data_IF_172302849884
#
_entry.id   IF_172302849884
#
_cell.length_a   1.000
_cell.length_b   1.000
_cell.length_c   1.000
_cell.angle_alpha   90.00
_cell.angle_beta   90.00
_cell.angle_gamma   90.00
#
_symmetry.space_group_name_H-M   'P 1'
#
loop_
_entity.id
_entity.type
_entity.pdbx_description
1 polymer ?
#
# COMPACT_ATOMS: atom_id res chain seq x y z
N UNK A 1 12.43 -11.05 15.06
CA UNK A 1 13.49 -10.32 15.13
C UNK A 1 14.53 -10.74 16.14
N UNK A 2 15.57 -11.80 15.37
CA UNK A 2 16.12 -12.18 16.55
C UNK A 2 17.59 -11.56 16.99
N UNK A 3 17.45 -10.72 16.75
CA UNK A 3 18.82 -9.57 17.40
C UNK A 3 20.02 -9.56 16.35
N UNK A 4 19.82 -10.20 15.06
CA UNK A 4 21.02 -10.22 13.90
C UNK A 4 21.13 -8.91 13.33
N UNK A 5 20.16 -8.25 13.07
CA UNK A 5 20.31 -6.84 12.73
C UNK A 5 19.09 -5.74 13.46
N UNK A 6 20.04 -4.36 13.32
CA UNK A 6 20.13 -3.61 14.35
C UNK A 6 18.87 -2.04 13.17
N UNK A 7 18.99 -2.45 11.47
CA UNK A 7 18.58 -1.63 11.04
C UNK A 7 17.68 -2.46 10.07
N UNK A 8 16.56 -2.26 9.17
CA UNK A 8 15.96 -2.54 8.66
C UNK A 8 15.31 -1.70 7.31
N UNK A 9 15.33 -1.76 5.90
CA UNK A 9 15.20 -0.57 5.32
C UNK A 9 13.81 -1.79 4.53
N UNK A 10 12.39 -1.96 4.77
CA UNK A 10 10.86 -2.15 4.24
C UNK A 10 10.04 -0.90 3.68
N UNK A 11 9.28 -1.52 3.20
CA UNK A 11 7.78 -0.93 2.84
C UNK A 11 6.95 -0.60 4.28
N UNK A 12 6.82 0.34 4.19
CA UNK A 12 5.91 0.86 5.58
C UNK A 12 4.72 0.46 5.89
N UNK A 13 4.19 -0.11 4.54
CA UNK A 13 2.80 -0.64 4.88
C UNK A 13 3.20 -2.34 5.54
N UNK A 14 4.62 -2.53 5.08
CA UNK A 14 4.61 -4.31 5.73
C UNK A 14 5.13 -4.23 7.32
N UNK A 15 6.30 -3.20 7.69
CA UNK A 15 6.71 -2.25 8.47
C UNK A 15 5.66 -2.08 9.61
N UNK A 16 4.34 -1.73 9.33
CA UNK A 16 3.38 -1.44 10.55
C UNK A 16 2.38 -2.89 10.79
N UNK A 17 3.21 -4.42 10.16
CA UNK A 17 2.33 -5.26 11.15
C UNK A 17 3.48 -6.08 11.76
N UNK A 18 4.70 -5.40 12.21
CA UNK A 18 5.89 -5.65 12.63
C UNK A 18 5.67 -5.10 14.46
N UNK A 19 5.54 -5.71 15.43
CA UNK A 19 5.11 -4.85 16.14
C UNK A 19 6.30 -4.44 17.03
N UNK A 20 7.27 -5.43 16.85
CA UNK A 20 8.52 -5.19 17.38
C UNK A 20 9.19 -3.90 16.50
N UNK A 21 9.09 -3.75 15.40
CA UNK A 21 9.86 -2.68 15.04
C UNK A 21 9.65 -1.24 15.68
N UNK A 22 10.59 -0.35 15.43
CA UNK A 22 10.81 1.13 15.75
C UNK A 22 10.42 1.83 14.64
N UNK A 23 9.44 2.32 13.65
CA UNK A 23 9.72 2.95 12.46
C UNK A 23 10.27 4.00 12.93
N UNK A 24 11.02 4.63 12.21
CA UNK A 24 12.00 5.69 12.32
C UNK A 24 11.17 7.25 11.08
N UNK A 25 10.97 6.71 10.18
CA UNK A 25 9.99 7.32 9.24
C UNK A 25 10.57 6.79 7.75
N UNK A 26 10.25 7.41 6.48
CA UNK A 26 10.20 7.22 5.34
C UNK A 26 11.70 7.65 5.64
N UNK A 27 12.20 7.21 3.84
CA UNK A 27 13.55 7.63 3.27
C UNK A 27 13.37 9.31 2.91
N UNK A 28 14.51 10.05 2.17
CA UNK A 28 14.36 10.93 1.55
C UNK A 28 13.74 10.80 0.55
N UNK A 29 12.61 11.72 -0.06
CA UNK A 29 11.55 11.42 -1.05
C UNK A 29 12.95 11.43 -2.20
N UNK A 30 13.92 11.67 -2.39
CA UNK A 30 14.76 11.21 -4.05
C UNK A 30 15.24 9.92 -4.05
N UNK A 31 15.42 9.47 -2.66
CA UNK A 31 15.60 7.66 -2.02
C UNK A 31 14.36 6.94 -2.27
N UNK A 32 13.09 7.76 -1.96
CA UNK A 32 12.03 6.67 -1.91
C UNK A 32 11.92 6.17 -3.49
N UNK A 33 11.07 4.68 -3.03
CA UNK A 33 10.72 3.54 -4.37
C UNK A 33 9.75 3.34 -3.91
N UNK A 34 8.39 3.44 -4.97
CA UNK A 34 7.06 3.47 -4.63
C UNK A 34 7.20 1.95 -5.56
N UNK A 35 6.20 1.15 -4.88
CA UNK A 35 5.36 0.30 -5.75
C UNK A 35 4.32 0.62 -5.69
N UNK A 36 3.88 1.03 -7.34
CA UNK A 36 2.21 0.75 -7.70
C UNK A 36 1.02 0.04 -7.34
N UNK A 37 0.10 0.07 -6.77
CA UNK A 37 -0.74 -1.00 -7.11
C UNK A 37 -1.88 -0.62 -7.60
N UNK A 38 -2.08 -1.49 -9.08
CA UNK A 38 -3.43 -1.52 -9.55
C UNK A 38 -4.74 -2.72 -10.20
N UNK A 39 -5.24 -2.27 -10.23
CA UNK A 39 -6.45 -3.54 -10.35
C UNK A 39 -7.20 -2.84 -11.42
N UNK A 40 -7.33 -4.31 -12.25
CA UNK A 40 -8.36 -4.00 -13.49
C UNK A 40 -9.72 -5.29 -13.53
N UNK A 41 -10.24 -5.42 -14.34
CA UNK A 41 -11.19 -6.68 -14.73
C UNK A 41 -10.49 -7.16 -15.94
N UNK A 42 -10.52 -8.88 -15.75
CA UNK A 42 -10.12 -9.54 -16.67
C UNK A 42 -10.78 -9.77 -17.88
N UNK A 43 -10.08 -10.09 -18.93
CA UNK A 43 -10.38 -9.96 -20.25
C UNK A 43 -11.50 -11.08 -20.66
N UNK A 44 -11.61 -12.12 -19.71
CA UNK A 44 -12.33 -13.28 -20.17
C UNK A 44 -13.13 -13.29 -18.56
N UNK A 45 -13.78 -12.62 -18.38
CA UNK A 45 -14.56 -12.61 -17.34
C UNK A 45 -16.10 -13.14 -17.45
N UNK A 46 -17.00 -14.12 -17.23
CA UNK A 46 -18.25 -14.21 -17.33
C UNK A 46 -19.34 -13.39 -16.28
N UNK A 47 -18.96 -12.70 -15.78
CA UNK A 47 -19.25 -11.68 -14.93
C UNK A 47 -18.91 -10.26 -14.85
N UNK A 48 -18.42 -9.69 -15.44
CA UNK A 48 -17.89 -8.16 -16.12
C UNK A 48 -18.75 -7.32 -14.75
N UNK A 49 -19.88 -7.47 -14.46
CA UNK A 49 -20.46 -6.26 -13.95
C UNK A 49 -20.14 -6.17 -12.41
N UNK A 50 -20.06 -7.29 -11.58
CA UNK A 50 -19.37 -7.82 -10.27
C UNK A 50 -18.06 -7.61 -10.37
N UNK A 51 -17.05 -7.90 -11.32
CA UNK A 51 -15.93 -7.39 -11.32
C UNK A 51 -15.52 -5.88 -11.55
N UNK A 52 -16.49 -5.01 -12.41
CA UNK A 52 -16.50 -3.60 -12.66
C UNK A 52 -16.71 -2.97 -11.39
N UNK A 53 -17.62 -3.35 -10.77
CA UNK A 53 -18.66 -3.13 -8.89
C UNK A 53 -17.35 -3.44 -8.35
N UNK A 54 -16.76 -4.64 -8.02
CA UNK A 54 -15.54 -4.74 -7.41
C UNK A 54 -14.33 -3.76 -7.65
N UNK A 55 -13.85 -3.36 -8.66
CA UNK A 55 -12.98 -2.45 -8.67
C UNK A 55 -13.23 -1.42 -8.87
N UNK A 56 -13.87 -0.87 -8.97
CA UNK A 56 -14.25 0.54 -8.39
C UNK A 56 -14.77 0.61 -6.75
N UNK A 57 -15.09 0.22 -5.87
CA UNK A 57 -15.35 -0.23 -4.77
C UNK A 57 -13.77 -0.02 -4.17
N UNK A 58 -12.72 -0.88 -4.83
CA UNK A 58 -11.66 -0.47 -4.29
C UNK A 58 -11.02 0.77 -4.67
N UNK A 59 -11.89 1.84 -5.26
CA UNK A 59 -11.18 2.98 -5.52
C UNK A 59 -12.49 4.14 -4.88
N UNK A 60 -12.96 3.12 -3.55
CA UNK A 60 -14.06 4.33 -2.42
C UNK A 60 -13.48 4.79 -1.72
N UNK A 61 -14.11 6.43 -1.08
CA UNK A 61 -13.66 6.90 -0.34
C UNK A 61 -13.16 5.67 0.95
N UNK A 62 -14.36 4.41 1.45
CA UNK A 62 -13.68 3.62 2.52
C UNK A 62 -12.75 2.80 2.14
N UNK A 63 -12.81 2.35 1.04
CA UNK A 63 -10.98 1.80 0.51
C UNK A 63 -10.03 2.85 0.62
N UNK A 64 -10.35 4.00 0.46
CA UNK A 64 -9.10 4.89 0.85
C UNK A 64 -8.64 5.69 2.08
N UNK A 65 -9.39 5.40 3.05
CA UNK A 65 -9.49 5.71 4.70
C UNK A 65 -8.85 4.32 5.06
N UNK A 66 -9.09 2.72 4.77
CA UNK A 66 -7.82 1.96 4.59
C UNK A 66 -6.36 1.72 4.33
N UNK A 67 -6.19 2.60 3.21
CA UNK A 67 -4.98 2.23 2.46
C UNK A 67 -4.38 3.20 3.79
N UNK A 68 -4.56 4.46 3.54
CA UNK A 68 -3.89 5.53 4.44
C UNK A 68 -3.63 4.81 5.84
N UNK A 69 -4.37 4.22 6.28
CA UNK A 69 -4.63 3.78 7.87
C UNK A 69 -3.08 2.55 8.01
N UNK A 70 -2.90 2.33 6.85
CA UNK A 70 -1.82 0.90 6.43
C UNK A 70 -0.47 1.44 6.38
N UNK A 71 -0.73 2.88 5.96
CA UNK A 71 0.58 3.33 5.52
C UNK A 71 0.49 3.42 4.36
N UNK A 72 -0.41 3.07 3.01
CA UNK A 72 -0.09 2.87 1.86
C UNK A 72 -0.60 4.74 1.37
N UNK A 73 0.02 4.97 0.22
CA UNK A 73 -0.56 6.42 -0.27
C UNK A 73 -1.57 6.29 -1.50
N UNK A 74 -2.36 7.50 -1.85
CA UNK A 74 -3.35 7.71 -2.53
C UNK A 74 -2.81 7.58 -4.16
N UNK A 75 -2.83 7.64 -5.39
CA UNK A 75 -2.27 7.92 -6.69
C UNK A 75 -1.95 9.24 -6.55
N UNK A 76 -1.12 9.41 -7.11
CA UNK A 76 -1.01 10.89 -7.31
C UNK A 76 -0.79 12.01 -5.86
N UNK A 77 -0.74 11.68 -4.86
CA UNK A 77 -0.08 12.23 -3.60
C UNK A 77 1.05 12.72 -3.98
N UNK A 78 1.61 14.03 -3.28
CA UNK A 78 2.56 14.31 -3.26
C UNK A 78 3.71 13.40 -2.20
N UNK A 79 4.64 13.70 -2.69
CA UNK A 79 5.65 12.49 -1.86
C UNK A 79 6.07 12.97 -0.53
N UNK A 80 5.64 12.25 0.35
CA UNK A 80 5.99 13.07 1.57
C UNK A 80 6.98 12.80 2.62
#
# INVERSE_FOLDING_TARGET
>A
VDGRADIAIQQLSELLFVPQAHIVGPLPAELQHYTEFSAAVGAKTTTPAEAESFVSFLASPAAEAKYLKTMLELPNAPAT
#
